data_IF_809497316999
#
_entry.id   IF_809497316999
#
_cell.length_a   1.000
_cell.length_b   1.000
_cell.length_c   1.000
_cell.angle_alpha   90.00
_cell.angle_beta   90.00
_cell.angle_gamma   90.00
#
_symmetry.space_group_name_H-M   'P 1'
#
loop_
_entity.id
_entity.type
_entity.pdbx_description
1 polymer ?
#
# COMPACT_ATOMS: atom_id res chain seq x y z
N UNK A 1 21.55 1.87 -12.77
CA UNK A 1 22.64 2.94 -11.12
C UNK A 1 21.37 2.85 -10.48
N UNK A 2 21.57 2.20 -9.63
CA UNK A 2 20.19 2.21 -8.30
C UNK A 2 19.96 3.58 -7.92
N UNK A 3 18.70 3.90 -7.71
CA UNK A 3 18.59 5.00 -7.34
C UNK A 3 18.02 4.74 -5.86
N UNK A 4 19.01 5.71 -4.87
CA UNK A 4 19.89 5.12 -3.47
C UNK A 4 18.42 6.05 -3.05
N UNK A 5 17.77 6.71 -3.80
CA UNK A 5 16.33 7.56 -2.38
C UNK A 5 15.54 6.58 -2.58
N UNK A 6 15.45 5.70 -3.97
CA UNK A 6 13.87 5.13 -3.91
C UNK A 6 14.25 3.78 -2.77
N UNK A 7 15.77 3.43 -3.24
CA UNK A 7 16.05 1.98 -2.18
C UNK A 7 15.83 2.04 -0.43
N UNK A 8 16.25 3.47 -0.18
CA UNK A 8 16.43 4.02 1.40
C UNK A 8 14.74 4.51 1.54
N UNK A 9 13.83 4.63 0.88
CA UNK A 9 12.45 4.94 1.04
C UNK A 9 12.03 3.81 1.17
N UNK A 10 12.12 2.55 0.31
CA UNK A 10 11.65 1.21 0.01
C UNK A 10 12.16 0.46 1.22
N UNK A 11 13.35 0.28 1.61
CA UNK A 11 13.95 -0.12 3.23
C UNK A 11 13.46 0.54 4.31
N UNK A 12 13.05 1.64 4.44
CA UNK A 12 12.31 2.80 5.62
C UNK A 12 11.15 2.10 5.72
N UNK A 13 9.92 1.65 4.93
CA UNK A 13 8.78 1.20 4.75
C UNK A 13 8.57 -0.17 5.05
N UNK A 14 9.37 -1.10 4.20
CA UNK A 14 9.61 -1.97 4.73
C UNK A 14 9.82 -2.99 6.39
N UNK A 15 11.18 -1.84 6.83
CA UNK A 15 11.15 -1.99 8.39
C UNK A 15 10.24 -1.14 9.28
N UNK A 16 9.25 -0.57 8.71
CA UNK A 16 8.18 -0.60 9.22
C UNK A 16 6.74 -1.44 9.22
N UNK A 17 7.03 -2.53 8.57
CA UNK A 17 6.07 -3.53 8.76
C UNK A 17 5.41 -3.35 7.46
N UNK A 18 5.34 -2.71 5.98
CA UNK A 18 4.48 -2.73 5.13
C UNK A 18 5.19 -3.39 3.92
N UNK A 19 4.23 -3.91 3.27
CA UNK A 19 4.38 -5.19 2.13
C UNK A 19 5.31 -4.18 1.47
N UNK A 20 6.46 -5.25 0.34
CA UNK A 20 6.91 -4.03 -0.66
C UNK A 20 6.13 -3.94 -1.66
N UNK A 21 5.18 -4.24 -1.93
CA UNK A 21 4.60 -4.25 -2.91
C UNK A 21 3.68 -3.26 -3.13
N UNK A 22 3.08 -3.07 -1.76
CA UNK A 22 2.32 -1.58 -1.05
C UNK A 22 3.26 -0.24 -1.36
N UNK A 23 4.79 -0.23 -1.00
CA UNK A 23 5.91 0.39 -1.25
C UNK A 23 5.67 0.87 -2.54
N UNK A 24 5.78 0.18 -3.40
CA UNK A 24 6.45 0.25 -4.53
C UNK A 24 5.42 0.81 -5.19
N UNK A 25 4.17 0.51 -4.79
CA UNK A 25 2.99 1.59 -5.63
C UNK A 25 2.83 2.93 -4.83
N UNK A 26 3.38 2.71 -3.75
CA UNK A 26 2.95 4.22 -3.31
C UNK A 26 4.02 5.22 -4.07
N UNK A 27 5.65 4.48 -4.30
CA UNK A 27 6.77 5.24 -5.33
C UNK A 27 6.01 5.54 -6.74
N UNK A 28 5.23 4.57 -7.24
CA UNK A 28 4.34 4.61 -8.46
C UNK A 28 4.04 5.91 -8.30
N UNK A 29 2.84 5.83 -7.23
CA UNK A 29 1.78 6.87 -7.15
C UNK A 29 2.58 8.38 -7.24
N UNK A 30 3.23 8.68 -6.86
CA UNK A 30 4.82 9.51 -6.52
C UNK A 30 5.41 9.78 -7.72
N UNK A 31 5.61 9.53 -8.93
CA UNK A 31 5.59 9.26 -10.23
C UNK A 31 7.17 8.87 -10.38
N UNK A 32 7.30 8.51 -9.80
CA UNK A 32 8.95 7.25 -10.10
C UNK A 32 8.70 6.45 -11.31
N UNK A 33 9.54 5.99 -11.71
CA UNK A 33 9.62 5.24 -13.36
C UNK A 33 9.55 4.01 -12.41
N UNK A 34 8.64 2.80 -13.07
CA UNK A 34 8.42 1.64 -12.81
C UNK A 34 10.02 0.51 -12.55
N UNK A 35 10.83 1.08 -13.34
CA UNK A 35 11.99 0.19 -14.13
C UNK A 35 13.02 0.47 -12.62
N UNK A 36 12.76 1.66 -12.37
CA UNK A 36 13.89 2.23 -11.21
C UNK A 36 13.46 1.50 -9.51
N UNK A 37 11.81 1.60 -9.93
CA UNK A 37 11.39 0.99 -8.30
C UNK A 37 11.86 -0.20 -8.45
N UNK A 38 11.75 -1.32 -9.38
CA UNK A 38 11.72 -2.67 -9.62
C UNK A 38 13.50 -2.99 -9.44
N UNK A 39 14.38 -2.00 -9.92
CA UNK A 39 15.83 -2.43 -9.57
C UNK A 39 15.59 -1.73 -8.18
N UNK A 40 15.45 -0.82 -7.45
CA UNK A 40 16.08 -1.02 -5.93
C UNK A 40 15.04 -2.08 -5.25
N UNK A 41 13.67 -2.40 -5.67
CA UNK A 41 13.40 -3.64 -4.83
C UNK A 41 14.29 -5.27 -4.98
N UNK A 42 14.34 -5.41 -6.19
CA UNK A 42 15.77 -6.59 -6.70
C UNK A 42 16.61 -5.91 -5.43
N UNK A 43 17.21 -5.01 -5.43
CA UNK A 43 18.19 -4.96 -4.64
C UNK A 43 18.35 -5.40 -2.94
N UNK A 44 16.89 -4.89 -2.50
CA UNK A 44 16.40 -5.26 -1.43
C UNK A 44 16.09 -6.87 -0.89
N UNK A 45 15.54 -7.44 -2.52
CA UNK A 45 15.41 -8.71 -1.54
C UNK A 45 16.55 -9.86 -2.19
N UNK A 46 17.96 -9.41 -2.81
CA UNK A 46 18.84 -9.93 -3.28
C UNK A 46 20.22 -9.27 -1.87
N UNK A 47 20.62 -9.34 -1.16
CA UNK A 47 21.26 -8.89 -0.23
C UNK A 47 22.62 -8.98 -0.51
N UNK A 48 22.86 -10.15 -1.39
CA UNK A 48 24.27 -10.59 -1.47
C UNK A 48 24.78 -9.82 -2.45
N UNK A 49 24.29 -8.96 -3.52
CA UNK A 49 25.15 -7.83 -4.07
C UNK A 49 25.38 -6.43 -2.91
N UNK A 50 25.00 -6.31 -1.65
CA UNK A 50 25.57 -5.13 -1.14
C UNK A 50 26.66 -4.54 -0.67
N UNK A 51 27.52 -5.96 -0.73
CA UNK A 51 28.80 -6.24 0.02
C UNK A 51 29.84 -4.23 -0.42
N UNK A 52 29.75 -4.49 -1.78
CA UNK A 52 30.53 -3.34 -2.26
C UNK A 52 29.91 -1.58 -2.63
N UNK A 53 28.60 -0.98 -2.39
CA UNK A 53 28.35 -0.02 -2.33
C UNK A 53 27.92 0.88 -0.89
N UNK A 54 29.37 1.45 -0.21
CA UNK A 54 28.98 2.82 0.22
C UNK A 54 27.83 2.69 1.98
N UNK A 55 28.31 2.14 2.79
CA UNK A 55 28.36 2.71 3.91
C UNK A 55 28.76 4.23 3.85
N UNK A 56 27.40 4.48 4.14
CA UNK A 56 27.55 6.25 4.07
C UNK A 56 27.10 6.49 5.56
N UNK A 57 27.64 7.45 5.96
CA UNK A 57 27.84 7.57 7.76
C UNK A 57 26.73 8.10 7.67
N UNK A 58 26.19 7.43 8.93
CA UNK A 58 25.02 9.06 9.85
C UNK A 58 26.17 9.88 10.43
N UNK A 59 25.58 10.82 9.90
CA UNK A 59 26.05 11.80 10.24
C UNK A 59 25.23 11.47 11.81
N UNK A 60 26.14 11.34 12.97
CA UNK A 60 26.52 11.42 14.33
C UNK A 60 26.29 12.62 15.01
N UNK A 61 25.44 13.47 14.38
CA UNK A 61 24.66 14.82 14.70
C UNK A 61 24.01 14.80 16.02
N UNK A 62 23.90 14.72 17.85
CA UNK A 62 22.98 14.85 17.72
C UNK A 62 22.09 15.71 18.23
N UNK A 63 21.23 15.80 17.92
CA UNK A 63 19.73 16.74 16.99
C UNK A 63 19.35 16.66 18.25
N UNK A 64 19.77 17.42 19.67
CA UNK A 64 18.43 18.29 20.59
C UNK A 64 17.08 18.16 19.68
N UNK A 65 15.91 17.74 20.44
CA UNK A 65 14.98 18.08 19.86
C UNK A 65 14.48 19.26 20.14
N UNK A 66 14.76 20.74 19.47
CA UNK A 66 14.51 21.75 19.15
C UNK A 66 12.68 21.90 18.80
N UNK A 67 12.08 21.41 19.77
CA UNK A 67 10.68 21.51 19.45
C UNK A 67 10.56 23.15 18.79
N UNK A 68 10.60 23.43 17.78
CA UNK A 68 9.84 23.85 17.31
C UNK A 68 8.34 23.70 17.06
N UNK A 69 7.72 24.31 17.81
CA UNK A 69 6.36 24.45 17.53
C UNK A 69 5.78 24.99 16.35
N UNK A 70 5.67 24.19 14.94
CA UNK A 70 5.42 24.62 13.68
C UNK A 70 4.04 24.65 13.33
N UNK A 71 3.26 26.05 13.41
CA UNK A 71 1.86 26.39 13.59
C UNK A 71 1.06 25.13 12.75
N UNK A 72 -0.05 25.36 12.89
CA UNK A 72 -1.22 24.00 12.34
C UNK A 72 -1.15 24.26 11.00
N UNK A 73 -0.45 23.17 10.56
CA UNK A 73 -0.77 22.72 9.33
C UNK A 73 -1.38 21.82 9.77
N UNK A 74 -3.31 21.75 9.19
CA UNK A 74 -4.39 21.14 9.68
C UNK A 74 -4.21 19.62 8.69
N UNK A 75 -3.62 18.85 9.28
CA UNK A 75 -3.21 17.70 8.57
C UNK A 75 -4.64 16.85 8.91
N UNK A 76 -5.05 17.54 8.04
CA UNK A 76 -6.27 16.41 7.38
C UNK A 76 -5.55 14.75 7.14
N UNK A 77 -5.63 14.58 8.18
CA UNK A 77 -5.87 12.89 8.22
C UNK A 77 -6.62 12.52 7.29
N UNK A 78 -5.97 11.86 6.28
CA UNK A 78 -7.37 11.08 5.30
C UNK A 78 -6.96 10.09 6.51
N UNK A 79 -8.09 9.76 7.56
CA UNK A 79 -8.15 8.73 7.90
C UNK A 79 -8.62 8.15 6.96
N UNK A 80 -7.81 6.82 6.21
CA UNK A 80 -8.40 6.41 5.04
C UNK A 80 -8.80 5.09 5.59
N UNK A 81 -10.12 5.40 6.65
CA UNK A 81 -11.18 4.15 7.47
C UNK A 81 -12.10 3.84 5.72
N UNK A 82 -11.36 3.72 5.08
CA UNK A 82 -11.95 2.74 3.78
C UNK A 82 -11.32 1.47 3.41
N UNK A 83 -10.91 0.48 4.39
CA UNK A 83 -11.38 -0.60 4.49
C UNK A 83 -13.00 -0.96 4.66
N UNK A 84 -13.47 -0.62 3.53
CA UNK A 84 -15.29 -1.46 3.16
C UNK A 84 -15.06 -3.24 2.76
N UNK A 85 -14.13 -3.57 3.53
CA UNK A 85 -14.74 -5.16 3.70
C UNK A 85 -16.25 -5.54 2.70
N UNK A 86 -16.46 -5.48 1.94
CA UNK A 86 -17.41 -5.55 0.97
C UNK A 86 -17.75 -6.85 0.21
N UNK A 87 -16.72 -8.35 0.39
CA UNK A 87 -16.87 -9.13 0.06
C UNK A 87 -17.75 -10.07 0.01
N UNK A 88 -18.61 -9.91 1.80
CA UNK A 88 -19.60 -11.01 2.17
C UNK A 88 -21.11 -10.51 2.13
N UNK A 89 -21.34 -9.33 2.01
CA UNK A 89 -22.29 -8.66 1.84
C UNK A 89 -22.94 -8.84 0.25
N UNK A 90 -22.31 -8.89 -0.57
CA UNK A 90 -23.07 -9.28 -1.94
C UNK A 90 -23.36 -10.32 -2.06
N UNK A 91 -22.53 -11.53 -1.62
CA UNK A 91 -22.74 -12.97 -1.55
C UNK A 91 -24.42 -13.61 -1.11
N UNK A 92 -24.51 -12.77 0.19
CA UNK A 92 -25.71 -13.13 0.96
C UNK A 92 -27.17 -11.86 -0.21
N UNK A 93 -26.93 -11.04 -0.85
CA UNK A 93 -27.55 -10.53 -2.02
C UNK A 93 -27.75 -10.84 -2.92
N UNK A 94 -27.32 -11.92 -3.32
CA UNK A 94 -27.09 -12.54 -4.43
C UNK A 94 -28.24 -13.89 -3.81
N UNK A 95 -28.20 -14.42 -3.32
CA UNK A 95 -29.05 -15.36 -2.66
C UNK A 95 -30.58 -15.44 -2.04
N UNK A 96 -30.21 -14.15 -1.73
CA UNK A 96 -31.68 -13.72 -1.65
C UNK A 96 -32.39 -13.38 -3.11
N UNK A 97 -31.74 -12.79 -3.90
CA UNK A 97 -31.95 -12.54 -4.94
C UNK A 97 -32.18 -14.05 -6.46
N UNK A 98 -31.60 -14.88 -6.01
CA UNK A 98 -31.96 -15.95 -6.52
C UNK A 98 -33.46 -17.05 -5.87
N UNK A 99 -33.43 -16.45 -4.72
CA UNK A 99 -34.82 -17.22 -4.39
C UNK A 99 -35.95 -16.26 -4.60
N UNK A 100 -35.85 -14.98 -5.02
CA UNK A 100 -37.38 -14.51 -5.04
C UNK A 100 -37.16 -14.64 -6.68
N UNK A 101 -36.28 -14.78 -6.91
CA UNK A 101 -36.66 -15.34 -8.79
C UNK A 101 -36.74 -16.36 -8.91
N UNK A 102 -36.76 -17.63 -8.60
CA UNK A 102 -37.17 -18.82 -8.31
C UNK A 102 -38.64 -19.05 -8.44
N UNK A 103 -39.02 -17.85 -6.92
CA UNK A 103 -40.09 -18.00 -6.53
C UNK A 103 -41.30 -17.41 -7.44
N UNK A 104 -41.17 -16.58 -8.15
CA UNK A 104 -41.65 -15.74 -8.92
C UNK A 104 -41.60 -16.93 -10.67
N UNK A 105 -40.84 -17.59 -10.92
CA UNK A 105 -40.67 -18.64 -11.86
C UNK A 105 -41.71 -19.56 -11.61
N UNK A 106 -41.83 -19.93 -10.73
CA UNK A 106 -42.75 -21.25 -10.64
C UNK A 106 -43.58 -20.67 -10.32
N UNK A 107 -44.19 -19.20 -9.69
CA UNK A 107 -45.95 -18.75 -9.78
C UNK A 107 -46.01 -18.55 -11.64
N UNK A 108 -45.07 -17.59 -12.20
CA UNK A 108 -45.28 -17.47 -13.83
C UNK A 108 -45.67 -18.63 -14.29
N UNK A 109 -44.91 -20.02 -14.01
CA UNK A 109 -45.22 -21.39 -14.67
C UNK A 109 -46.25 -22.00 -14.69
N UNK A 110 -47.30 -21.53 -13.57
CA UNK A 110 -47.87 -22.13 -12.83
C UNK A 110 -49.61 -21.31 -13.02
N UNK A 111 -49.34 -19.86 -13.47
CA UNK A 111 -50.31 -18.89 -13.73
C UNK A 111 -50.38 -19.03 -15.19
N UNK A 112 -49.37 -19.60 -15.82
CA UNK A 112 -49.43 -19.67 -17.28
C UNK A 112 -49.88 -21.16 -18.20
#
# INVERSE_FOLDING_TARGET
>A
MVNQEILGGLRLVLNRGESLEKAMLSFYNAGYKKEEIEEAAKFLQNPEQIQNTQQSETPNTAIKPRSKKVSDYNTENPKSNLIKKTGKWLLTAIIIAAIIFVGLLIAFLVTT
#
